data_IF_213115295240
#
_entry.id   IF_213115295240
#
_cell.length_a   1.000
_cell.length_b   1.000
_cell.length_c   1.000
_cell.angle_alpha   90.00
_cell.angle_beta   90.00
_cell.angle_gamma   90.00
#
_symmetry.space_group_name_H-M   'P 1'
#
loop_
_entity.id
_entity.type
_entity.pdbx_description
1 polymer ?
#
# COMPACT_ATOMS: atom_id res chain seq x y z
N UNK A 1 18.12 20.20 -10.03
CA UNK A 1 17.65 20.25 -8.51
C UNK A 1 17.52 18.84 -7.87
N UNK A 2 18.31 18.70 -6.94
CA UNK A 2 18.62 17.54 -6.38
C UNK A 2 17.15 17.06 -5.39
N UNK A 3 16.08 16.35 -5.91
CA UNK A 3 15.37 15.99 -4.93
C UNK A 3 16.34 15.40 -3.69
N UNK A 4 16.42 15.77 -2.33
CA UNK A 4 16.74 14.75 -1.34
C UNK A 4 15.96 13.98 -1.43
N UNK A 5 15.85 12.86 -1.49
CA UNK A 5 15.28 11.10 -1.28
C UNK A 5 15.48 11.32 0.43
N UNK A 6 14.13 11.79 0.36
CA UNK A 6 13.87 11.60 2.20
C UNK A 6 13.94 10.12 2.63
N UNK A 7 14.79 9.70 2.99
CA UNK A 7 14.86 8.23 3.92
C UNK A 7 13.87 7.84 4.58
N UNK A 8 13.05 7.13 4.71
CA UNK A 8 12.20 6.45 5.46
C UNK A 8 12.74 6.71 7.06
N UNK A 9 11.89 6.51 7.88
CA UNK A 9 12.95 6.13 9.17
C UNK A 9 12.76 4.31 9.23
N UNK A 10 13.61 3.90 9.72
CA UNK A 10 13.25 2.70 10.33
C UNK A 10 12.47 2.18 11.23
N UNK A 11 12.08 2.95 11.39
CA UNK A 11 10.40 2.53 12.35
C UNK A 11 9.48 2.52 10.86
N UNK A 12 9.49 3.30 10.44
CA UNK A 12 8.45 3.37 8.90
C UNK A 12 8.67 2.27 8.17
N UNK A 13 9.59 1.73 7.79
CA UNK A 13 10.17 0.63 6.84
C UNK A 13 9.84 -0.81 7.86
N UNK A 14 9.54 -0.58 9.20
CA UNK A 14 9.07 -2.00 9.98
C UNK A 14 7.97 -1.80 9.46
N UNK A 15 7.12 -0.71 9.53
CA UNK A 15 5.72 -0.50 9.39
C UNK A 15 5.39 -1.05 8.09
N UNK A 16 5.78 -0.19 6.95
CA UNK A 16 5.60 -1.04 5.90
C UNK A 16 5.81 -2.27 5.42
N UNK A 17 6.88 -3.03 5.60
CA UNK A 17 7.04 -4.80 5.95
C UNK A 17 5.51 -5.22 6.23
N UNK A 18 5.09 -4.84 7.78
CA UNK A 18 4.33 -5.33 8.49
C UNK A 18 2.87 -5.08 7.61
N UNK A 19 2.59 -4.18 6.86
CA UNK A 19 1.52 -3.97 5.58
C UNK A 19 1.51 -4.48 4.60
N UNK A 20 2.79 -4.96 3.93
CA UNK A 20 3.16 -5.92 2.84
C UNK A 20 2.76 -7.46 2.98
N UNK A 21 3.26 -7.62 4.20
CA UNK A 21 3.17 -8.78 5.00
C UNK A 21 1.62 -9.19 4.93
N UNK A 22 0.89 -8.02 5.50
CA UNK A 22 -0.57 -7.97 5.47
C UNK A 22 -1.37 -8.37 4.56
N UNK A 23 -1.10 -7.63 3.46
CA UNK A 23 -1.74 -7.58 1.93
C UNK A 23 -1.23 -8.39 1.14
N UNK A 24 0.01 -9.18 1.80
CA UNK A 24 -0.04 -10.58 1.02
C UNK A 24 -1.18 -11.77 1.45
N UNK A 25 -1.10 -11.53 2.17
CA UNK A 25 -1.98 -12.94 3.05
C UNK A 25 -3.76 -12.35 2.10
N UNK A 26 -3.85 -11.40 2.15
CA UNK A 26 -5.35 -10.84 1.17
C UNK A 26 -4.84 -10.98 -0.54
N UNK A 27 -4.00 -11.29 -0.78
CA UNK A 27 -3.82 -11.87 -1.99
C UNK A 27 -3.24 -10.83 -2.95
N UNK A 28 -2.92 -9.76 -2.39
CA UNK A 28 -1.87 -8.91 -2.95
C UNK A 28 -0.40 -9.27 -2.86
N UNK A 29 -0.39 -9.71 -4.29
CA UNK A 29 1.82 -10.18 -4.04
C UNK A 29 2.82 -9.37 -4.94
N UNK A 30 2.10 -8.40 -5.47
CA UNK A 30 3.14 -7.50 -5.95
C UNK A 30 2.88 -6.37 -5.65
N UNK A 31 4.21 -5.40 -5.33
CA UNK A 31 4.45 -3.94 -5.00
C UNK A 31 5.28 -3.38 -5.32
N UNK A 32 5.16 -2.05 -5.15
CA UNK A 32 6.19 -0.92 -6.21
C UNK A 32 5.72 0.03 -4.92
N UNK A 33 6.80 0.74 -4.57
CA UNK A 33 7.40 1.91 -3.92
C UNK A 33 8.21 3.09 -4.73
N UNK A 34 7.30 4.66 -4.83
CA UNK A 34 7.69 5.25 -5.27
C UNK A 34 7.00 6.35 -4.75
N UNK A 35 7.98 7.63 -4.77
CA UNK A 35 7.75 8.86 -4.49
C UNK A 35 6.74 9.04 -3.20
N UNK A 36 6.68 8.26 -1.93
CA UNK A 36 5.85 9.03 -1.05
C UNK A 36 4.85 7.68 -0.95
N UNK A 37 4.48 6.76 -1.79
CA UNK A 37 3.27 5.71 -1.98
C UNK A 37 3.82 4.36 -2.14
N UNK A 38 3.31 3.68 -1.65
CA UNK A 38 3.48 1.94 -2.18
C UNK A 38 2.19 1.40 -2.83
N UNK A 39 2.12 1.11 -4.09
CA UNK A 39 1.41 0.48 -4.39
C UNK A 39 1.57 -0.55 -4.18
N UNK A 40 0.10 -1.79 -4.80
CA UNK A 40 -0.16 -3.01 -3.91
C UNK A 40 -1.36 -3.60 -5.30
N UNK A 41 -0.98 -4.71 -5.63
CA UNK A 41 -1.74 -4.95 -6.76
C UNK A 41 -1.72 -6.76 -6.82
N UNK A 42 -2.67 -7.43 -7.19
CA UNK A 42 -2.71 -8.38 -7.64
C UNK A 42 -2.23 -9.57 -8.57
N UNK A 43 -1.78 -8.90 -9.71
CA UNK A 43 -1.72 -9.05 -10.77
C UNK A 43 -0.12 -8.35 -11.37
N UNK A 44 0.67 -8.86 -12.56
CA UNK A 44 1.22 -7.66 -12.87
C UNK A 44 0.75 -7.89 -14.63
N UNK A 45 1.07 -6.62 -15.49
CA UNK A 45 0.70 -6.42 -16.44
C UNK A 45 2.16 -6.16 -17.42
N UNK A 46 2.69 -7.22 -18.40
CA UNK A 46 4.12 -6.68 -19.10
C UNK A 46 5.20 -6.64 -18.03
N UNK A 47 4.83 -7.64 -16.75
CA UNK A 47 6.00 -7.16 -15.88
C UNK A 47 6.16 -5.96 -14.62
N UNK A 48 5.36 -5.12 -14.84
CA UNK A 48 4.51 -3.95 -14.10
C UNK A 48 3.55 -4.01 -13.24
N UNK A 49 3.27 -3.29 -12.06
CA UNK A 49 1.73 -3.66 -11.34
C UNK A 49 0.81 -3.42 -12.60
N UNK A 50 -0.16 -3.89 -12.42
CA UNK A 50 -1.60 -3.67 -13.57
C UNK A 50 -2.05 -2.47 -12.72
N UNK A 51 -2.58 -1.50 -13.64
CA UNK A 51 -3.38 -0.43 -12.92
C UNK A 51 -5.19 -1.32 -12.22
N UNK A 52 -5.37 -2.08 -12.19
CA UNK A 52 -6.50 -3.03 -12.24
C UNK A 52 -6.04 -3.56 -11.13
N UNK A 53 -6.95 -3.84 -10.17
CA UNK A 53 -6.74 -4.72 -9.18
C UNK A 53 -5.71 -3.71 -8.01
N UNK A 54 -5.63 -2.84 -7.68
CA UNK A 54 -4.67 -1.95 -7.40
C UNK A 54 -5.19 -1.54 -6.19
N UNK A 55 -4.39 -1.01 -4.87
CA UNK A 55 -4.13 -0.60 -3.73
C UNK A 55 -3.40 0.33 -3.22
N UNK A 56 -3.23 1.71 -3.65
CA UNK A 56 -1.97 2.48 -3.09
C UNK A 56 -2.50 3.56 -2.10
N UNK A 57 -0.82 3.47 -1.54
CA UNK A 57 -1.21 3.91 -0.06
C UNK A 57 0.12 5.03 -0.10
N UNK A 58 -0.38 6.17 0.46
CA UNK A 58 0.75 7.16 0.98
C UNK A 58 1.19 7.07 2.73
N UNK A 59 2.96 7.26 2.36
CA UNK A 59 3.05 6.92 3.41
C UNK A 59 2.98 8.38 4.56
N UNK A 60 2.57 9.64 4.32
CA UNK A 60 2.85 10.91 5.36
C UNK A 60 1.47 11.47 5.74
N UNK A 61 0.42 11.27 4.85
CA UNK A 61 -1.01 11.21 5.31
C UNK A 61 -2.24 10.10 4.72
N UNK A 62 -3.17 10.36 5.23
CA UNK A 62 -4.47 9.40 5.21
C UNK A 62 -5.12 9.25 4.10
N UNK A 63 -4.42 9.15 3.04
CA UNK A 63 -4.88 8.74 1.43
C UNK A 63 -4.35 8.05 0.72
N UNK A 64 -5.38 6.97 0.33
CA UNK A 64 -5.69 5.90 -0.72
C UNK A 64 -6.40 5.59 -1.55
N UNK A 65 -5.99 5.11 -2.66
CA UNK A 65 -6.19 4.81 -3.68
C UNK A 65 -6.96 3.25 -3.66
N UNK A 66 -8.19 3.04 -4.87
CA UNK A 66 -8.32 1.27 -4.57
C UNK A 66 -9.29 1.47 -6.36
N UNK A 67 -8.74 0.39 -6.90
CA UNK A 67 -9.38 0.11 -8.31
C UNK A 67 -9.72 -1.37 -8.41
N UNK A 68 -10.51 -2.01 -8.04
CA UNK A 68 -10.91 -3.46 -8.67
C UNK A 68 -11.36 -3.34 -9.35
N UNK A 69 -11.31 -4.32 -10.78
CA UNK A 69 -12.09 -5.16 -11.35
C UNK A 69 -12.54 -6.18 -11.12
N UNK A 70 -12.00 -6.93 -10.11
CA UNK A 70 -12.37 -8.38 -9.50
C UNK A 70 -13.25 -8.36 -8.24
N UNK A 71 -14.30 -8.60 -8.61
CA UNK A 71 -15.51 -8.83 -7.50
C UNK A 71 -15.07 -9.82 -5.68
N UNK A 72 -14.31 -10.55 -6.12
CA UNK A 72 -13.85 -11.47 -5.18
C UNK A 72 -12.38 -10.35 -4.42
N UNK A 73 -12.02 -9.47 -4.67
CA UNK A 73 -10.92 -8.09 -4.30
C UNK A 73 -12.48 -7.22 -3.26
N UNK A 74 -13.57 -6.92 -3.66
CA UNK A 74 -14.74 -6.25 -3.26
C UNK A 74 -14.92 -6.69 -1.28
N UNK A 75 -14.91 -8.17 -1.55
CA UNK A 75 -14.67 -8.62 -0.08
C UNK A 75 -14.02 -8.65 0.47
N UNK A 76 -12.67 -8.49 -0.04
CA UNK A 76 -11.06 -8.00 1.28
C UNK A 76 -11.37 -6.83 1.57
N UNK A 77 -11.69 -5.78 0.73
CA UNK A 77 -11.86 -4.01 0.80
C UNK A 77 -12.10 -3.71 2.37
N UNK A 78 -12.99 -4.47 3.14
CA UNK A 78 -12.68 -4.03 5.11
C UNK A 78 -11.50 -4.08 5.53
N UNK A 79 -10.91 -5.56 5.17
CA UNK A 79 -9.59 -6.14 5.68
C UNK A 79 -8.57 -4.87 5.20
N UNK A 80 -8.42 -5.28 4.17
CA UNK A 80 -7.49 -3.86 3.63
C UNK A 80 -7.57 -2.52 3.99
N UNK A 81 -8.73 -1.98 4.13
CA UNK A 81 -8.66 -0.71 4.93
C UNK A 81 -8.08 -0.85 6.25
N UNK A 82 -8.82 -2.16 7.00
CA UNK A 82 -8.49 -2.19 8.47
C UNK A 82 -6.89 -2.08 8.54
N UNK A 83 -6.32 -2.61 7.54
CA UNK A 83 -4.78 -3.28 7.93
C UNK A 83 -4.21 -1.94 7.61
N UNK A 84 -4.67 -1.11 6.49
CA UNK A 84 -3.57 0.31 6.07
C UNK A 84 -4.60 1.51 7.01
N UNK A 85 -5.33 1.83 7.95
CA UNK A 85 -5.67 2.40 9.39
C UNK A 85 -5.09 1.99 10.35
N UNK A 86 -4.33 0.31 10.79
CA UNK A 86 -3.73 0.24 11.50
C UNK A 86 -2.50 0.60 11.22
N UNK A 87 -1.78 0.57 9.95
CA UNK A 87 -0.31 1.03 9.47
C UNK A 87 -0.41 2.71 9.69
N UNK A 88 -1.76 3.82 9.70
CA UNK A 88 -1.33 5.13 9.76
C UNK A 88 -1.48 5.17 11.86
N UNK A 89 -2.07 4.45 12.08
CA UNK A 89 -2.12 4.26 13.47
C UNK A 89 -0.41 4.05 14.32
N UNK A 90 0.05 2.97 13.65
CA UNK A 90 1.50 2.72 13.58
C UNK A 90 2.60 4.51 13.62
N UNK A 91 1.79 4.96 12.43
CA UNK A 91 2.92 6.05 11.94
C UNK A 91 2.76 7.26 12.99
N UNK A 92 1.57 7.19 14.11
CA UNK A 92 1.02 8.46 14.51
C UNK A 92 0.31 9.44 13.07
N UNK A 93 0.08 9.43 12.01
CA UNK A 93 -1.20 9.65 11.42
C UNK A 93 -2.41 9.58 11.53
N UNK A 94 -2.88 10.42 12.30
CA UNK A 94 -4.40 10.84 12.89
C UNK A 94 -5.05 11.90 11.93
N UNK A 95 -6.19 11.97 12.34
CA UNK A 95 -6.79 13.00 11.10
C UNK A 95 -6.28 14.15 10.86
#
# INVERSE_FOLDING_TARGET
>A
MSMEVKVLSTSTRTNIEALKHHMKKLGFKYFEEKDGWIDFGTRLYDGKLSNTNEVSVHFNNRNMFSMFDDLDLYDKLPEVKQAILNFYEAEGITE
#
